data_IF_021116547794
#
_entry.id   IF_021116547794
#
_cell.length_a   1.000
_cell.length_b   1.000
_cell.length_c   1.000
_cell.angle_alpha   90.00
_cell.angle_beta   90.00
_cell.angle_gamma   90.00
#
_symmetry.space_group_name_H-M   'P 1'
#
loop_
_entity.id
_entity.type
_entity.pdbx_description
1 polymer ?
#
# COMPACT_ATOMS: atom_id res chain seq x y z
N UNK A 1 -44.75 -35.80 6.81
CA UNK A 1 -43.83 -34.99 7.12
C UNK A 1 -44.21 -33.37 6.75
N UNK A 2 -43.34 -32.65 7.36
CA UNK A 2 -43.62 -30.91 7.24
C UNK A 2 -42.16 -30.69 6.18
N UNK A 3 -42.33 -30.25 5.00
CA UNK A 3 -41.91 -29.09 4.12
C UNK A 3 -41.20 -28.02 5.08
N UNK A 4 -39.94 -27.95 5.82
CA UNK A 4 -39.50 -26.55 6.09
C UNK A 4 -39.37 -26.04 4.99
N UNK A 5 -40.32 -24.90 4.53
CA UNK A 5 -39.17 -23.82 3.70
C UNK A 5 -38.34 -23.03 4.32
N UNK A 6 -37.46 -23.33 3.46
CA UNK A 6 -35.97 -22.06 3.60
C UNK A 6 -36.79 -20.82 3.92
N UNK A 7 -36.88 -19.70 4.52
CA UNK A 7 -37.24 -18.37 4.53
C UNK A 7 -35.95 -18.07 4.65
N UNK A 8 -35.24 -17.03 3.18
CA UNK A 8 -34.12 -16.24 3.68
C UNK A 8 -34.52 -15.41 4.01
N UNK A 9 -33.53 -15.31 4.92
CA UNK A 9 -32.83 -14.39 5.77
C UNK A 9 -32.74 -12.90 5.02
N UNK A 10 -33.60 -11.97 5.31
CA UNK A 10 -33.64 -11.07 4.73
C UNK A 10 -32.61 -9.91 5.81
N UNK A 11 -30.87 -9.95 5.10
CA UNK A 11 -29.86 -9.11 6.05
C UNK A 11 -30.06 -7.80 6.33
N UNK A 12 -30.77 -7.42 7.28
CA UNK A 12 -31.34 -6.53 7.79
C UNK A 12 -29.80 -5.31 7.86
N UNK A 13 -29.20 -4.74 6.90
CA UNK A 13 -28.31 -3.65 6.45
C UNK A 13 -28.91 -3.23 5.50
N UNK A 14 -30.13 -2.20 5.47
CA UNK A 14 -29.99 -1.45 4.78
C UNK A 14 -28.97 -0.71 4.44
N UNK A 15 -28.75 -0.56 3.67
CA UNK A 15 -27.01 -0.68 3.20
C UNK A 15 -26.98 1.44 3.52
N UNK A 16 -26.79 2.20 4.61
CA UNK A 16 -26.00 3.42 4.03
C UNK A 16 -25.59 3.37 2.71
N UNK A 17 -25.75 4.81 2.36
CA UNK A 17 -25.34 4.63 1.38
C UNK A 17 -23.62 5.75 1.88
N UNK A 18 -22.50 6.18 1.03
CA UNK A 18 -21.38 6.26 2.02
C UNK A 18 -21.19 7.48 1.97
N UNK A 19 -22.66 8.58 1.68
CA UNK A 19 -22.91 10.12 2.31
C UNK A 19 -23.84 9.94 3.47
N UNK A 20 -24.09 8.51 3.79
CA UNK A 20 -24.82 8.82 4.86
C UNK A 20 -24.61 8.27 6.29
N UNK A 21 -23.33 7.44 5.84
CA UNK A 21 -22.17 6.96 6.75
C UNK A 21 -21.10 8.10 7.15
N UNK A 22 -20.42 8.68 5.76
CA UNK A 22 -20.00 9.61 5.92
C UNK A 22 -20.68 11.46 7.24
N UNK A 23 -22.08 11.37 7.26
CA UNK A 23 -22.68 12.32 7.83
C UNK A 23 -23.03 11.38 9.20
N UNK A 24 -23.06 10.25 9.18
CA UNK A 24 -23.20 9.74 10.67
C UNK A 24 -22.04 9.89 11.34
N UNK A 25 -20.90 10.02 10.96
CA UNK A 25 -19.04 9.52 11.33
C UNK A 25 -19.05 11.32 11.87
N UNK A 26 -19.62 12.13 11.21
CA UNK A 26 -19.59 13.46 10.94
C UNK A 26 -20.32 13.71 12.33
N UNK A 27 -21.56 14.08 12.51
CA UNK A 27 -22.37 14.17 13.87
C UNK A 27 -21.84 13.17 14.86
N UNK A 28 -21.46 12.00 14.97
CA UNK A 28 -20.83 11.09 16.11
C UNK A 28 -19.51 12.46 16.54
N UNK A 29 -18.85 12.72 15.96
CA UNK A 29 -17.30 13.54 15.97
C UNK A 29 -18.00 14.75 16.68
N UNK A 30 -18.89 15.46 15.77
CA UNK A 30 -19.61 16.70 16.17
C UNK A 30 -19.75 16.61 17.64
N UNK A 31 -20.49 15.44 18.17
CA UNK A 31 -20.81 15.82 19.21
C UNK A 31 -20.18 15.35 20.18
N UNK A 32 -18.68 14.64 20.00
CA UNK A 32 -17.57 14.62 20.81
C UNK A 32 -16.65 15.65 20.91
N UNK A 33 -16.81 16.29 20.07
CA UNK A 33 -15.23 17.49 19.90
C UNK A 33 -16.00 18.91 20.00
N UNK A 34 -17.19 18.90 19.52
CA UNK A 34 -18.06 19.98 19.77
C UNK A 34 -17.32 21.26 18.64
N UNK A 35 -16.65 20.85 17.89
CA UNK A 35 -16.37 21.29 16.37
C UNK A 35 -16.79 20.61 14.99
N UNK A 36 -17.96 21.05 14.25
CA UNK A 36 -18.37 21.34 13.21
C UNK A 36 -17.27 20.41 12.43
N UNK A 37 -16.45 21.79 12.23
CA UNK A 37 -15.83 21.27 10.84
C UNK A 37 -14.54 20.44 10.87
N UNK A 38 -13.99 20.49 12.00
CA UNK A 38 -12.94 18.99 12.42
C UNK A 38 -13.94 17.97 12.70
N UNK A 39 -15.22 17.87 12.80
CA UNK A 39 -15.72 16.65 12.95
C UNK A 39 -15.49 16.42 10.93
N UNK A 40 -16.34 17.18 10.32
CA UNK A 40 -16.68 16.45 8.76
C UNK A 40 -15.49 16.35 8.05
N UNK A 41 -14.07 17.19 8.23
CA UNK A 41 -12.54 16.85 7.85
C UNK A 41 -12.60 15.29 8.11
N UNK A 42 -12.52 15.54 9.35
CA UNK A 42 -12.03 13.52 9.85
C UNK A 42 -13.01 12.79 9.42
N UNK A 43 -14.18 13.23 9.38
CA UNK A 43 -15.06 11.85 9.01
C UNK A 43 -15.17 12.11 6.88
N UNK A 44 -14.76 13.00 6.29
CA UNK A 44 -13.77 12.67 5.14
C UNK A 44 -12.59 11.68 4.88
N UNK A 45 -11.60 11.88 6.01
CA UNK A 45 -10.63 11.36 5.94
C UNK A 45 -11.13 9.87 6.18
N UNK A 46 -11.59 9.43 7.54
CA UNK A 46 -12.01 8.58 7.70
C UNK A 46 -12.70 7.92 6.31
N UNK A 47 -13.45 7.97 5.64
CA UNK A 47 -14.25 7.63 4.22
C UNK A 47 -12.91 6.97 3.41
N UNK A 48 -12.27 8.20 3.21
CA UNK A 48 -11.64 8.12 2.31
C UNK A 48 -9.80 7.05 2.15
N UNK A 49 -9.65 6.99 3.71
CA UNK A 49 -8.16 6.62 3.99
C UNK A 49 -8.36 5.18 4.77
N UNK A 50 -9.51 5.49 5.82
CA UNK A 50 -9.03 4.42 6.87
C UNK A 50 -10.65 2.96 6.54
N UNK A 51 -11.65 3.67 5.67
CA UNK A 51 -12.88 3.02 5.67
C UNK A 51 -12.75 2.35 3.87
N UNK A 52 -12.13 2.90 3.25
CA UNK A 52 -11.22 2.58 1.98
C UNK A 52 -10.26 2.11 1.94
N UNK A 53 -10.02 1.02 1.05
CA UNK A 53 -8.93 -0.43 0.65
C UNK A 53 -8.52 -0.57 -0.33
N UNK A 54 -8.98 0.48 -1.22
CA UNK A 54 -8.91 -0.11 -3.10
C UNK A 54 -8.52 1.46 -3.58
N UNK A 55 -7.02 1.46 -4.35
CA UNK A 55 -6.33 2.78 -5.02
C UNK A 55 -7.08 2.23 -6.42
N UNK A 56 -7.03 3.81 -7.45
CA UNK A 56 -7.74 4.04 -8.42
C UNK A 56 -6.70 3.04 -9.19
N UNK A 57 -7.03 2.73 -10.32
CA UNK A 57 -6.44 1.22 -11.27
C UNK A 57 -6.16 2.14 -12.66
N UNK A 58 -4.78 1.49 -13.42
CA UNK A 58 -4.61 1.92 -14.79
C UNK A 58 -4.90 0.57 -15.65
N UNK A 59 -5.19 1.10 -16.76
CA UNK A 59 -5.24 -0.21 -17.76
C UNK A 59 -3.71 -0.81 -17.93
N UNK A 60 -3.53 -1.98 -17.98
CA UNK A 60 -2.19 -2.76 -17.93
C UNK A 60 -1.44 -2.36 -19.76
N UNK A 61 -2.35 -1.81 -20.17
CA UNK A 61 -2.11 -1.44 -21.42
C UNK A 61 -0.91 0.03 -21.55
N UNK A 62 -1.42 0.42 -20.67
CA UNK A 62 -1.27 2.14 -20.39
C UNK A 62 0.21 2.13 -19.30
N UNK A 63 0.26 1.11 -18.62
CA UNK A 63 1.30 1.18 -17.50
C UNK A 63 3.30 1.18 -18.37
N UNK A 64 3.90 2.32 -17.87
CA UNK A 64 4.90 2.54 -18.13
C UNK A 64 6.63 2.04 -17.72
N UNK A 65 5.91 2.15 -16.01
CA UNK A 65 6.93 0.97 -15.08
C UNK A 65 6.12 0.83 -14.00
N UNK A 66 6.85 -0.39 -13.31
CA UNK A 66 6.32 -1.11 -12.26
C UNK A 66 7.19 -0.64 -11.21
N UNK A 67 6.92 -0.14 -9.68
CA UNK A 67 6.83 0.16 -8.52
C UNK A 67 6.11 -0.90 -7.68
N UNK A 68 7.77 -1.92 -6.62
CA UNK A 68 7.17 -3.11 -6.45
C UNK A 68 7.59 -2.61 -4.67
N UNK A 69 6.75 -2.75 -3.66
CA UNK A 69 7.05 -2.71 -3.02
C UNK A 69 6.93 -3.89 -1.54
N UNK A 70 7.81 -4.44 -1.30
CA UNK A 70 8.00 -5.17 0.11
C UNK A 70 7.02 -5.28 1.17
N UNK A 71 7.01 -6.60 1.61
CA UNK A 71 6.15 -6.66 2.85
C UNK A 71 6.47 -7.80 3.79
N UNK A 72 6.91 -7.44 4.67
CA UNK A 72 7.59 -8.22 5.81
C UNK A 72 8.59 -8.43 5.24
N UNK A 73 9.59 -9.54 6.44
CA UNK A 73 10.59 -10.67 5.90
C UNK A 73 10.86 -11.74 6.78
N UNK A 74 11.38 -12.28 6.33
CA UNK A 74 11.87 -13.69 7.55
C UNK A 74 13.63 -13.76 8.00
N UNK A 75 13.55 -14.45 9.01
CA UNK A 75 14.91 -13.98 9.42
C UNK A 75 15.42 -15.37 9.69
N UNK A 76 16.92 -15.70 8.99
CA UNK A 76 17.23 -16.75 9.25
C UNK A 76 18.12 -16.86 10.70
N UNK A 77 18.60 -17.83 10.71
CA UNK A 77 19.29 -17.97 12.36
C UNK A 77 20.62 -17.31 12.18
N UNK A 78 21.44 -17.15 11.21
CA UNK A 78 22.18 -16.18 11.66
C UNK A 78 21.89 -14.87 12.05
N UNK A 79 20.78 -13.94 11.81
CA UNK A 79 20.13 -12.95 12.12
C UNK A 79 19.76 -12.38 10.94
N UNK A 80 19.95 -12.40 9.83
CA UNK A 80 20.30 -12.29 8.28
C UNK A 80 18.60 -12.13 7.86
N UNK A 81 18.39 -11.10 7.55
CA UNK A 81 16.48 -11.06 6.82
C UNK A 81 16.80 -11.42 4.88
N UNK A 82 16.16 -12.11 5.25
CA UNK A 82 15.77 -12.49 3.46
C UNK A 82 13.78 -12.33 2.86
N UNK A 83 13.51 -12.42 2.27
CA UNK A 83 12.27 -12.10 1.22
C UNK A 83 11.41 -12.73 2.12
N UNK A 84 10.69 -14.14 2.12
CA UNK A 84 9.99 -14.86 2.87
C UNK A 84 8.50 -15.26 1.85
N UNK A 85 7.88 -15.67 2.03
CA UNK A 85 6.49 -16.21 0.97
C UNK A 85 5.70 -15.10 0.68
N UNK A 86 5.47 -13.57 1.73
CA UNK A 86 4.85 -12.96 0.57
C UNK A 86 5.52 -12.25 0.07
N UNK A 87 6.92 -11.68 0.40
CA UNK A 87 7.55 -11.29 -0.78
C UNK A 87 7.54 -11.85 -2.59
N UNK A 88 7.62 -13.46 -2.12
CA UNK A 88 7.88 -13.80 -3.56
C UNK A 88 6.27 -14.25 -3.92
N UNK A 89 5.56 -13.96 -3.42
CA UNK A 89 4.02 -13.78 -4.06
C UNK A 89 4.06 -12.70 -4.51
N UNK A 90 4.64 -11.18 -4.18
CA UNK A 90 4.90 -10.18 -4.44
C UNK A 90 5.60 -10.16 -6.23
N UNK A 91 6.37 -10.86 -5.75
CA UNK A 91 8.21 -11.14 -6.52
C UNK A 91 6.87 -11.67 -8.08
N UNK A 92 6.24 -12.52 -7.78
CA UNK A 92 5.36 -13.34 -9.12
C UNK A 92 4.34 -12.71 -9.44
N UNK A 93 3.70 -11.51 -8.41
CA UNK A 93 2.71 -10.07 -9.34
C UNK A 93 3.74 -9.57 -10.02
N UNK A 94 4.56 -9.03 -10.14
CA UNK A 94 5.64 -8.34 -10.51
C UNK A 94 6.32 -8.91 -11.91
N UNK A 95 6.65 -10.37 -12.12
CA UNK A 95 6.77 -11.32 -12.69
C UNK A 95 6.01 -11.07 -14.09
N UNK A 96 4.59 -11.88 -13.77
CA UNK A 96 3.37 -11.51 -14.49
C UNK A 96 3.45 -10.23 -15.34
N UNK A 97 2.93 -9.34 -14.20
CA UNK A 97 2.78 -7.90 -15.13
C UNK A 97 3.78 -7.67 -15.96
N UNK A 98 5.36 -7.75 -15.50
CA UNK A 98 6.19 -7.25 -16.40
C UNK A 98 6.11 -8.56 -17.73
N UNK A 99 5.47 -9.96 -17.60
CA UNK A 99 5.19 -9.96 -19.57
C UNK A 99 3.86 -10.03 -19.87
N UNK A 100 3.42 -8.85 -19.30
CA UNK A 100 2.40 -8.29 -19.99
C UNK A 100 3.05 -6.74 -20.74
N UNK A 101 3.64 -6.10 -19.97
CA UNK A 101 3.90 -4.87 -20.05
C UNK A 101 5.55 -4.55 -20.90
N UNK A 102 6.74 -5.46 -20.58
CA UNK A 102 7.59 -5.06 -21.02
C UNK A 102 8.28 -3.73 -20.33
N UNK A 103 8.03 -3.38 -19.01
CA UNK A 103 8.37 -2.28 -19.11
C UNK A 103 9.65 -2.15 -17.38
N UNK A 104 9.94 -0.95 -17.31
CA UNK A 104 11.16 -1.31 -16.27
C UNK A 104 10.17 -1.41 -14.69
N UNK A 105 11.00 -2.04 -14.27
CA UNK A 105 10.78 -2.20 -12.66
C UNK A 105 11.96 -1.53 -11.68
N UNK A 106 10.65 -0.88 -10.64
CA UNK A 106 11.24 -0.76 -9.82
C UNK A 106 11.68 -1.15 -8.43
N UNK A 107 11.68 -1.98 -7.45
CA UNK A 107 11.48 -3.33 -6.62
C UNK A 107 12.39 -2.77 -5.43
N UNK A 108 11.79 -3.14 -4.36
CA UNK A 108 12.56 -3.29 -2.90
C UNK A 108 13.02 -4.57 -3.34
N UNK A 109 13.83 -4.01 -2.37
CA UNK A 109 15.59 -5.56 -2.60
C UNK A 109 14.55 -6.70 -1.96
N UNK A 110 13.92 -7.16 -1.41
CA UNK A 110 13.22 -8.04 -1.00
C UNK A 110 12.67 -8.87 -2.19
N UNK A 111 11.54 -7.95 -2.84
CA UNK A 111 11.07 -8.46 -3.72
C UNK A 111 11.97 -8.69 -5.18
N UNK A 112 12.88 -7.71 -4.97
CA UNK A 112 13.89 -7.49 -6.00
C UNK A 112 14.88 -9.07 -6.52
N UNK A 113 14.87 -9.27 -4.76
CA UNK A 113 16.19 -10.51 -5.21
C UNK A 113 14.87 -11.94 -5.21
N UNK A 114 13.71 -11.72 -4.71
CA UNK A 114 12.77 -13.03 -4.94
C UNK A 114 12.34 -13.25 -6.51
N UNK A 115 12.55 -11.77 -7.19
CA UNK A 115 12.11 -11.91 -8.85
C UNK A 115 13.31 -12.82 -9.26
N UNK A 116 14.84 -12.49 -8.68
CA UNK A 116 16.04 -12.70 -9.26
C UNK A 116 16.08 -12.55 -10.38
N UNK A 117 16.38 -13.76 -11.76
CA UNK A 117 16.68 -14.04 -13.13
C UNK A 117 15.46 -13.89 -13.79
N UNK A 118 14.07 -13.52 -13.40
CA UNK A 118 12.83 -13.92 -14.05
C UNK A 118 12.24 -12.72 -14.89
N UNK A 119 12.99 -11.37 -14.61
CA UNK A 119 13.06 -10.19 -15.37
C UNK A 119 14.71 -9.92 -15.80
N UNK A 120 14.75 -9.37 -16.91
CA UNK A 120 16.53 -8.87 -17.41
C UNK A 120 17.10 -8.20 -16.93
N UNK A 121 17.99 -8.07 -15.98
CA UNK A 121 18.81 -7.39 -15.26
C UNK A 121 18.93 -6.14 -15.45
N UNK A 122 18.39 -5.55 -16.60
CA UNK A 122 18.41 -4.02 -17.22
C UNK A 122 17.26 -2.94 -16.91
N UNK A 123 15.87 -4.34 -16.78
CA UNK A 123 14.98 -4.21 -16.40
C UNK A 123 14.38 -4.28 -14.81
N UNK A 124 15.33 -4.87 -14.20
CA UNK A 124 15.53 -4.76 -12.55
C UNK A 124 16.11 -3.89 -11.57
N UNK A 125 15.44 -3.62 -11.10
CA UNK A 125 16.26 -1.86 -10.29
C UNK A 125 16.09 -2.18 -8.93
N UNK A 126 16.91 -2.76 -8.28
CA UNK A 126 16.63 -2.65 -6.68
C UNK A 126 16.78 -2.17 -5.93
N UNK A 127 16.04 -1.26 -5.10
CA UNK A 127 15.95 -0.21 -4.10
C UNK A 127 16.18 -0.95 -3.02
N UNK A 128 17.43 -0.84 -2.19
CA UNK A 128 18.28 -0.99 -1.11
C UNK A 128 17.85 0.58 -0.42
N UNK A 129 18.14 -0.36 1.06
CA UNK A 129 17.98 0.55 2.30
C UNK A 129 19.32 1.15 2.46
N UNK A 130 19.11 2.49 2.93
CA UNK A 130 20.48 3.60 3.24
C UNK A 130 21.21 2.98 3.94
N UNK A 131 22.73 2.65 3.91
CA UNK A 131 23.69 2.57 5.12
C UNK A 131 23.23 4.25 5.44
N UNK A 132 23.62 3.81 6.95
CA UNK A 132 24.02 5.16 7.76
C UNK A 132 25.53 4.82 7.93
N UNK A 133 26.01 5.68 8.43
CA UNK A 133 27.44 6.06 8.25
C UNK A 133 28.33 5.47 9.78
N UNK A 134 27.34 4.73 10.02
CA UNK A 134 27.72 4.07 11.56
C UNK A 134 27.66 2.33 11.20
N UNK A 135 26.93 1.96 9.75
CA UNK A 135 27.23 0.45 9.48
C UNK A 135 25.49 0.47 9.78
N UNK A 136 24.92 1.28 10.49
CA UNK A 136 23.41 0.66 10.34
C UNK A 136 22.85 1.29 9.24
N UNK A 137 21.72 0.19 8.95
CA UNK A 137 20.74 0.19 8.00
C UNK A 137 19.56 0.78 8.64
N UNK A 138 19.24 1.84 7.56
CA UNK A 138 18.33 2.63 7.62
C UNK A 138 16.97 2.60 6.62
N UNK A 139 16.08 1.36 7.07
CA UNK A 139 14.94 1.12 5.80
C UNK A 139 14.66 2.16 5.73
N UNK A 140 14.34 1.89 4.63
CA UNK A 140 13.30 3.33 3.84
C UNK A 140 12.09 2.86 4.24
N UNK A 141 10.46 4.29 4.65
CA UNK A 141 9.80 4.25 4.65
C UNK A 141 9.08 3.55 2.87
N UNK A 142 7.75 4.08 2.93
CA UNK A 142 6.97 3.50 1.20
C UNK A 142 7.44 5.24 0.62
N UNK A 143 7.23 6.11 1.32
CA UNK A 143 7.58 7.28 0.62
C UNK A 143 8.76 7.26 0.18
N UNK A 144 10.58 6.86 0.79
CA UNK A 144 11.56 6.85 0.85
C UNK A 144 12.07 6.09 -0.51
N UNK A 145 11.15 4.96 -0.30
CA UNK A 145 11.48 4.22 -1.83
C UNK A 145 10.90 4.21 -3.07
N UNK A 146 9.89 4.98 -2.92
CA UNK A 146 9.35 6.03 -3.92
C UNK A 146 10.09 7.04 -4.42
N UNK A 147 10.26 7.98 -3.27
CA UNK A 147 11.16 8.68 -3.97
C UNK A 147 13.54 8.30 -4.53
N UNK A 148 13.09 6.87 -4.30
CA UNK A 148 14.06 6.13 -4.34
C UNK A 148 13.90 5.95 -5.70
N UNK A 149 13.16 5.41 -6.31
CA UNK A 149 12.86 5.14 -7.48
C UNK A 149 12.76 6.23 -8.90
N UNK A 150 12.22 7.51 -8.32
CA UNK A 150 12.45 8.55 -9.19
C UNK A 150 13.54 9.23 -9.43
N UNK A 151 14.46 8.74 -8.47
CA UNK A 151 15.62 9.12 -8.39
C UNK A 151 16.58 7.92 -9.32
N UNK A 152 16.38 7.00 -9.45
CA UNK A 152 16.65 5.98 -10.35
C UNK A 152 16.55 6.09 -11.56
N UNK A 153 15.09 6.44 -12.02
CA UNK A 153 14.37 6.76 -13.09
C UNK A 153 14.92 7.73 -13.93
N UNK A 154 15.76 8.98 -12.86
CA UNK A 154 16.39 10.16 -13.13
C UNK A 154 14.87 11.03 -13.29
N UNK A 155 13.70 11.11 -12.61
CA UNK A 155 13.18 12.11 -12.61
C UNK A 155 11.86 11.04 -12.58
N UNK A 156 10.66 12.18 -11.85
CA UNK A 156 9.29 11.46 -12.15
C UNK A 156 8.36 11.42 -13.86
N UNK A 157 9.13 12.35 -15.16
CA UNK A 157 8.25 11.69 -15.98
C UNK A 157 9.13 10.78 -16.52
N UNK A 158 9.95 9.98 -15.96
CA UNK A 158 11.00 8.60 -16.73
C UNK A 158 10.04 7.40 -16.31
N UNK A 159 9.56 8.06 -15.41
CA UNK A 159 8.33 6.44 -14.52
C UNK A 159 7.34 6.47 -15.80
N UNK A 160 6.65 7.26 -16.12
CA UNK A 160 5.46 7.56 -16.65
C UNK A 160 4.10 7.43 -15.56
N UNK A 161 3.08 6.53 -16.15
CA UNK A 161 2.24 5.65 -15.82
C UNK A 161 3.02 4.80 -14.84
N UNK A 162 2.94 4.75 -13.88
CA UNK A 162 3.50 3.80 -12.86
C UNK A 162 2.40 2.60 -12.04
N UNK A 163 2.38 1.54 -12.26
CA UNK A 163 2.05 0.38 -11.77
C UNK A 163 2.34 -0.24 -10.49
N UNK A 164 1.65 0.40 -9.38
CA UNK A 164 1.83 -0.46 -7.86
C UNK A 164 1.84 -1.59 -7.92
N UNK A 165 2.55 -2.67 -7.25
CA UNK A 165 2.49 -4.02 -7.04
C UNK A 165 2.85 -4.24 -5.42
N UNK A 166 2.48 -4.46 -4.64
CA UNK A 166 2.45 -4.24 -2.90
C UNK A 166 1.53 -5.56 -2.34
N UNK A 167 1.43 -5.83 -1.03
CA UNK A 167 0.34 -6.78 -0.32
C UNK A 167 -0.80 -5.92 -0.97
N UNK A 168 -1.85 -6.96 -0.43
CA UNK A 168 -3.23 -5.83 -0.68
C UNK A 168 -3.64 -4.91 0.41
N UNK A 169 -3.65 -5.39 1.32
CA UNK A 169 -4.09 -4.34 2.88
C UNK A 169 -2.92 -2.98 2.85
N UNK A 170 -1.83 -3.07 2.05
CA UNK A 170 -0.71 -2.41 2.34
C UNK A 170 -1.10 -1.25 0.53
N UNK A 171 -1.63 -1.65 -0.20
CA UNK A 171 -1.62 -1.39 -1.72
C UNK A 171 -1.91 0.53 -1.56
N UNK A 172 -3.06 0.62 -1.09
CA UNK A 172 -3.71 1.61 -0.93
C UNK A 172 -2.43 2.99 -0.97
N UNK A 173 -2.38 2.70 0.56
CA UNK A 173 -0.94 3.54 1.26
C UNK A 173 0.11 3.59 0.20
N UNK A 174 0.73 2.25 -0.09
CA UNK A 174 1.58 2.44 -1.53
C UNK A 174 1.49 3.48 -2.57
N UNK A 175 0.31 3.46 -3.27
CA UNK A 175 0.13 4.26 -4.30
C UNK A 175 0.25 5.52 -3.76
N UNK A 176 -0.67 5.78 -2.49
CA UNK A 176 -0.54 7.48 -2.01
C UNK A 176 1.06 8.00 -1.97
N UNK A 177 1.92 7.23 -1.29
CA UNK A 177 2.80 7.40 -1.01
C UNK A 177 3.92 7.33 -1.64
N UNK A 178 3.56 7.06 -3.24
CA UNK A 178 3.85 7.06 -4.47
C UNK A 178 3.70 8.72 -5.15
N UNK A 179 2.15 8.88 -4.86
CA UNK A 179 1.70 10.37 -5.44
C UNK A 179 2.68 11.33 -4.70
N UNK A 180 2.73 11.03 -3.45
CA UNK A 180 3.20 11.91 -2.91
C UNK A 180 4.54 12.06 -3.39
N UNK A 181 5.26 11.21 -3.61
CA UNK A 181 7.19 11.29 -4.64
C UNK A 181 6.44 11.91 -5.80
N UNK A 182 5.41 12.09 -6.28
CA UNK A 182 5.32 13.26 -7.79
C UNK A 182 5.01 12.06 -8.77
N UNK A 183 4.65 10.65 -8.34
CA UNK A 183 4.18 9.49 -9.32
C UNK A 183 3.08 9.86 -9.97
N UNK A 184 2.72 9.28 -11.27
CA UNK A 184 1.79 9.15 -11.76
C UNK A 184 1.48 7.57 -11.44
N UNK A 185 0.91 7.14 -9.99
CA UNK A 185 0.81 5.54 -9.27
C UNK A 185 -0.92 5.32 -9.40
N UNK A 186 -0.81 3.96 -9.53
CA UNK A 186 -2.37 3.43 -9.84
C UNK A 186 -2.18 1.74 -9.50
N UNK A 187 -3.11 1.08 -9.01
CA UNK A 187 -3.11 -0.51 -9.44
C UNK A 187 -3.17 -0.66 -10.72
N UNK A 188 -2.92 -2.29 -10.67
CA UNK A 188 -2.73 -2.01 -12.01
C UNK A 188 -4.16 -3.02 -12.54
N UNK A 189 -5.11 -2.95 -13.48
CA UNK A 189 -6.23 -3.26 -13.51
C UNK A 189 -6.36 -4.84 -13.93
N UNK A 190 -7.09 -5.78 -13.22
CA UNK A 190 -7.57 -7.16 -13.54
C UNK A 190 -5.99 -7.65 -12.99
N UNK A 191 -5.48 -7.02 -11.98
CA UNK A 191 -3.95 -8.02 -11.58
C UNK A 191 -4.51 -7.86 -9.74
N UNK A 192 -4.41 -9.02 -9.59
CA UNK A 192 -4.89 -9.55 -8.15
C UNK A 192 -3.62 -9.13 -7.00
N UNK A 193 -3.78 -8.31 -5.93
CA UNK A 193 -2.20 -8.36 -4.71
C UNK A 193 -2.23 -9.72 -4.25
N UNK A 194 -1.65 -10.21 -3.44
CA UNK A 194 -1.08 -11.45 -2.76
C UNK A 194 -1.84 -10.68 -1.41
N UNK A 195 -2.76 -11.44 -0.48
CA UNK A 195 -3.21 -11.30 0.80
C UNK A 195 -2.94 -12.84 1.92
N UNK A 196 -1.83 -13.80 1.67
CA UNK A 196 -1.52 -14.65 2.20
C UNK A 196 -0.22 -14.10 3.07
N UNK A 197 -0.66 -14.18 4.80
CA UNK A 197 -0.11 -13.45 5.67
C UNK A 197 0.99 -14.60 5.88
N UNK A 198 1.98 -14.17 6.47
CA UNK A 198 3.50 -15.56 6.86
C UNK A 198 3.47 -15.07 8.30
N UNK A 199 2.87 -16.41 9.14
CA UNK A 199 3.33 -16.61 10.58
C UNK A 199 4.05 -16.07 11.37
N UNK A 200 5.42 -16.69 10.34
CA UNK A 200 6.91 -16.41 10.69
C UNK A 200 7.50 -15.68 10.48
N UNK A 201 7.07 -14.23 10.02
CA UNK A 201 7.23 -13.21 9.46
C UNK A 201 8.63 -12.74 10.53
N UNK A 202 9.47 -12.07 10.46
CA UNK A 202 10.43 -11.44 11.32
C UNK A 202 10.04 -10.17 11.83
N UNK A 203 8.83 -9.48 11.58
CA UNK A 203 7.84 -8.01 11.69
C UNK A 203 6.57 -8.74 12.17
N UNK A 204 6.43 -8.61 13.58
CA UNK A 204 5.27 -8.78 14.15
C UNK A 204 4.08 -8.83 13.74
N UNK A 205 3.85 -7.21 13.43
CA UNK A 205 2.64 -6.87 12.71
C UNK A 205 2.21 -6.94 11.33
N UNK A 206 3.19 -7.77 10.43
CA UNK A 206 3.10 -8.40 9.25
C UNK A 206 2.49 -10.29 9.71
N UNK A 207 2.30 -10.54 11.03
CA UNK A 207 2.37 -12.18 10.96
C UNK A 207 0.83 -12.50 10.21
N UNK A 208 -0.49 -11.53 10.72
CA UNK A 208 -1.28 -12.00 10.57
C UNK A 208 -2.19 -10.60 10.11
N UNK A 209 -3.53 -10.78 9.24
CA UNK A 209 -4.52 -9.38 8.81
C UNK A 209 -5.04 -8.75 9.69
N UNK A 210 -5.75 -9.17 11.17
CA UNK A 210 -5.87 -8.48 12.27
C UNK A 210 -4.56 -7.23 12.60
N UNK A 211 -3.43 -7.60 13.30
CA UNK A 211 -2.55 -7.05 13.53
C UNK A 211 -2.14 -5.77 12.17
N UNK A 212 -2.00 -6.37 11.29
CA UNK A 212 -1.66 -5.79 9.84
C UNK A 212 -2.88 -4.61 10.21
N UNK A 213 -3.91 -5.13 9.93
CA UNK A 213 -4.53 -4.19 9.52
C UNK A 213 -4.74 -2.69 10.66
N UNK A 214 -5.00 -2.74 11.73
CA UNK A 214 -4.70 -2.17 12.86
C UNK A 214 -2.74 -1.31 12.90
N UNK A 215 -1.97 -1.80 12.41
CA UNK A 215 -0.98 -1.07 12.22
C UNK A 215 -1.23 -0.30 11.13
N UNK A 216 -2.01 -0.29 9.53
CA UNK A 216 -2.26 0.29 8.83
C UNK A 216 -2.99 1.72 9.18
N UNK A 217 -3.73 1.10 9.71
CA UNK A 217 -4.84 2.51 9.61
C UNK A 217 -4.27 3.57 11.14
N UNK A 218 -3.25 3.13 11.58
CA UNK A 218 -2.34 3.75 13.01
C UNK A 218 -1.53 4.87 11.52
N UNK A 219 -0.95 3.77 10.83
CA UNK A 219 0.20 4.84 9.91
C UNK A 219 -0.51 5.88 9.25
N UNK A 220 -1.44 5.60 8.33
CA UNK A 220 -2.57 6.02 7.39
C UNK A 220 -2.93 7.76 7.82
N UNK A 221 -3.14 7.40 9.41
CA UNK A 221 -3.79 8.59 10.14
C UNK A 221 -1.99 9.16 10.70
N UNK A 222 -1.35 8.56 11.00
CA UNK A 222 -0.15 9.54 10.78
C UNK A 222 0.54 10.07 10.32
N UNK A 223 0.67 9.47 8.84
CA UNK A 223 0.65 10.31 7.12
C UNK A 223 -0.33 11.52 7.22
N UNK A 224 -1.63 11.67 7.04
CA UNK A 224 -2.29 13.02 7.23
C UNK A 224 -1.99 13.82 8.48
N UNK A 225 -2.18 13.42 9.43
CA UNK A 225 -1.28 14.15 11.02
C UNK A 225 -0.16 15.03 9.91
N UNK A 226 0.49 14.47 9.65
CA UNK A 226 2.26 15.28 8.98
C UNK A 226 1.87 15.78 8.13
N UNK A 227 0.98 15.63 6.94
CA UNK A 227 0.25 16.36 6.32
C UNK A 227 0.02 17.91 6.58
N UNK A 228 -0.83 17.63 7.42
CA UNK A 228 -2.04 18.86 7.91
C UNK A 228 -0.71 19.56 8.88
N UNK A 229 0.11 18.73 9.69
CA UNK A 229 1.57 20.25 9.93
C UNK A 229 2.09 20.90 9.25
N UNK A 230 2.44 19.93 8.16
CA UNK A 230 3.37 20.67 6.68
C UNK A 230 2.70 21.77 6.29
N UNK A 231 0.77 21.51 6.02
CA UNK A 231 0.41 22.52 5.49
C UNK A 231 0.39 23.79 6.41
N UNK A 232 0.37 23.36 7.59
CA UNK A 232 0.83 24.56 8.91
C UNK A 232 1.69 25.13 8.57
N UNK A 233 2.81 24.57 8.35
CA UNK A 233 4.44 25.36 8.25
C UNK A 233 4.29 26.43 6.94
N UNK A 234 3.66 26.07 5.95
CA UNK A 234 3.62 26.55 4.85
C UNK A 234 2.79 27.85 4.31
N UNK A 235 1.87 27.97 5.76
CA UNK A 235 1.31 29.31 5.94
C UNK A 235 1.37 30.26 6.34
N UNK A 236 2.86 30.08 7.58
CA UNK A 236 3.30 31.15 7.63
C UNK A 236 4.95 31.67 7.67
#
# INVERSE_FOLDING_TARGET
MAAMMYQPTIDPIESLSDEQLQQAIADRLNKQLNNKDVATQTAQFLMDSLLNWHAETVSVKQVESILAFAFGNRISPNGNQYPGPMNEAIADTVVSLYRRTSVPVYAQWEVAEAVGNRIPANDLHAIYPRLSGKGNTKYLCTLGVAEKAVSMAGGVSNLGKTAVVAFFEHSLRTVDSARDAGIEAFLPQGVEMPRQFDPDSGQAWTRDQQTYVLHEIRTRATNERDRLIQLKKSEG
#
